data_IF_514391745050
#
_entry.id   IF_514391745050
#
_cell.length_a   1.000
_cell.length_b   1.000
_cell.length_c   1.000
_cell.angle_alpha   90.00
_cell.angle_beta   90.00
_cell.angle_gamma   90.00
#
_symmetry.space_group_name_H-M   'P 1'
#
loop_
_entity.id
_entity.type
_entity.pdbx_description
1 polymer ?
#
# COMPACT_ATOMS: atom_id res chain seq x y z
N UNK A 1 -3.12 18.87 -10.33
CA UNK A 1 -4.34 18.05 -11.62
C UNK A 1 -4.77 16.56 -10.99
N UNK A 2 -5.58 16.26 -10.01
CA UNK A 2 -6.02 15.45 -9.85
C UNK A 2 -6.75 14.53 -10.39
N UNK A 3 -5.66 13.45 -10.57
CA UNK A 3 -5.87 11.91 -11.37
C UNK A 3 -7.10 11.31 -10.99
N UNK A 4 -7.96 11.52 -11.34
CA UNK A 4 -8.93 10.67 -12.00
C UNK A 4 -9.13 8.93 -12.06
N UNK A 5 -8.09 9.06 -12.60
CA UNK A 5 -7.93 7.77 -13.72
C UNK A 5 -7.85 6.29 -12.37
N UNK A 6 -8.78 5.44 -13.08
CA UNK A 6 -8.84 4.09 -12.11
C UNK A 6 -8.01 3.17 -13.03
N UNK A 7 -6.83 2.13 -12.32
CA UNK A 7 -6.27 1.16 -12.90
C UNK A 7 -5.33 0.31 -11.95
N UNK A 8 -5.16 -0.56 -12.23
CA UNK A 8 -4.64 -1.59 -11.24
C UNK A 8 -3.40 -0.92 -11.01
N UNK A 9 -3.14 -1.63 -9.53
CA UNK A 9 -2.05 -0.84 -8.35
C UNK A 9 -1.42 -2.43 -8.10
N UNK A 10 0.19 -1.85 -8.49
CA UNK A 10 1.47 -3.22 -7.71
C UNK A 10 2.04 -2.13 -7.22
N UNK A 11 2.31 -3.34 -6.05
CA UNK A 11 3.53 -2.49 -4.81
C UNK A 11 4.38 -4.00 -4.42
N UNK A 12 5.65 -3.41 -4.90
CA UNK A 12 6.80 -4.82 -4.54
C UNK A 12 7.21 -3.78 -3.49
N UNK A 13 8.03 -4.94 -2.31
CA UNK A 13 9.00 -4.63 -1.82
C UNK A 13 10.46 -6.08 -2.42
N UNK A 14 11.61 -5.25 -2.52
CA UNK A 14 12.84 -6.48 -3.00
C UNK A 14 13.40 -6.34 -1.74
N UNK A 15 13.69 -7.30 -1.25
CA UNK A 15 14.21 -7.60 -0.14
C UNK A 15 15.66 -8.59 -0.67
N UNK A 16 16.59 -9.36 0.67
CA UNK A 16 17.19 -10.43 0.94
C UNK A 16 16.08 -11.19 1.22
N UNK A 17 17.07 -12.28 1.31
CA UNK A 17 15.36 -14.11 1.13
C UNK A 17 15.10 -13.66 2.60
N UNK A 18 14.10 -13.75 2.67
CA UNK A 18 12.93 -13.63 3.79
C UNK A 18 12.72 -15.41 4.41
N UNK A 19 12.81 -15.59 5.37
CA UNK A 19 12.88 -16.78 6.17
C UNK A 19 11.66 -17.76 5.81
N UNK A 20 12.05 -18.75 5.27
CA UNK A 20 11.28 -19.81 4.33
C UNK A 20 9.61 -19.80 5.12
N UNK A 21 10.09 -20.45 6.62
CA UNK A 21 8.75 -20.76 7.09
C UNK A 21 7.67 -19.69 6.98
N UNK A 22 8.33 -18.23 7.12
CA UNK A 22 7.30 -17.24 7.33
C UNK A 22 6.65 -16.32 5.92
N UNK A 23 7.69 -16.98 5.04
CA UNK A 23 7.35 -16.26 3.66
C UNK A 23 5.96 -16.22 3.10
N UNK A 24 4.66 -17.37 3.48
CA UNK A 24 3.39 -17.47 2.72
C UNK A 24 2.88 -16.01 3.92
N UNK A 25 3.08 -16.19 4.91
CA UNK A 25 2.22 -15.32 5.88
C UNK A 25 2.67 -14.35 5.72
N UNK A 26 4.24 -13.64 5.58
CA UNK A 26 4.39 -12.35 5.54
C UNK A 26 4.21 -11.47 3.89
N UNK A 27 3.64 -12.58 3.20
CA UNK A 27 2.97 -12.16 1.99
C UNK A 27 2.08 -11.52 1.58
N UNK A 28 0.95 -12.80 2.28
CA UNK A 28 -0.67 -12.67 2.67
C UNK A 28 -0.50 -11.30 3.58
N UNK A 29 -0.25 -10.92 4.61
CA UNK A 29 -0.26 -10.46 5.57
C UNK A 29 -0.13 -9.05 5.13
N UNK A 30 1.25 -8.74 4.36
CA UNK A 30 1.63 -7.88 3.31
C UNK A 30 0.28 -7.38 2.51
N UNK A 31 -0.08 -7.96 1.64
CA UNK A 31 -0.86 -7.78 0.58
C UNK A 31 -2.86 -7.45 1.46
N UNK A 32 -2.62 -8.55 2.13
CA UNK A 32 -4.31 -7.90 3.18
C UNK A 32 -4.34 -6.75 3.58
N UNK A 33 -3.43 -6.19 4.16
CA UNK A 33 -3.07 -4.99 5.04
C UNK A 33 -3.37 -3.54 4.69
N UNK A 34 -2.49 -3.69 3.16
CA UNK A 34 -1.62 -2.60 2.28
C UNK A 34 -3.60 -2.88 1.32
N UNK A 35 -4.14 -4.01 1.26
CA UNK A 35 -4.88 -3.80 0.40
C UNK A 35 -6.46 -3.12 1.12
N UNK A 36 -6.50 -3.31 2.65
CA UNK A 36 -7.89 -3.02 3.60
C UNK A 36 -7.21 -1.68 4.02
N UNK A 37 -6.57 -1.02 3.97
CA UNK A 37 -6.13 0.09 3.79
C UNK A 37 -6.16 1.17 2.86
N UNK A 38 -6.41 0.74 1.57
CA UNK A 38 -6.76 1.40 0.31
C UNK A 38 -8.53 1.33 0.34
N UNK A 39 -8.73 0.29 0.44
CA UNK A 39 -10.32 -0.21 0.92
C UNK A 39 -10.97 0.86 2.12
N UNK A 40 -10.42 1.13 3.15
CA UNK A 40 -10.70 1.97 4.37
C UNK A 40 -10.91 3.50 3.82
N UNK A 41 -10.00 3.74 2.84
CA UNK A 41 -9.50 4.69 2.28
C UNK A 41 -10.48 5.41 1.15
N UNK A 42 -11.31 4.61 0.55
CA UNK A 42 -12.53 4.44 -0.55
C UNK A 42 -11.10 4.79 -1.95
N UNK A 43 -10.11 4.04 -1.74
CA UNK A 43 -9.12 4.08 -2.97
C UNK A 43 -9.43 2.97 -3.83
N UNK A 44 -9.82 1.91 -2.79
CA UNK A 44 -9.92 0.47 -4.02
C UNK A 44 -11.23 0.22 -3.21
N UNK A 45 -12.33 -0.62 -4.52
CA UNK A 45 -13.62 -0.76 -3.55
C UNK A 45 -13.38 -2.49 -3.04
N UNK A 46 -14.78 -2.57 -2.09
CA UNK A 46 -14.85 -3.63 -1.28
C UNK A 46 -14.68 -4.83 -2.37
N UNK A 47 -15.07 -5.20 -3.33
CA UNK A 47 -14.79 -5.98 -4.22
C UNK A 47 -13.47 -6.58 -5.45
N UNK A 48 -12.63 -5.32 -4.85
CA UNK A 48 -11.38 -4.99 -5.73
C UNK A 48 -10.33 -6.60 -5.69
N UNK A 49 -10.09 -7.05 -6.22
CA UNK A 49 -9.36 -8.21 -6.29
C UNK A 49 -7.44 -8.20 -5.99
N UNK A 50 -7.64 -8.86 -4.93
CA UNK A 50 -6.20 -8.69 -4.29
C UNK A 50 -5.07 -10.11 -4.58
N UNK A 51 -4.16 -9.76 -5.67
CA UNK A 51 -3.14 -10.81 -5.62
C UNK A 51 -2.50 -10.91 -5.30
N UNK A 52 -2.03 -11.43 -3.66
CA UNK A 52 -0.36 -11.36 -3.25
C UNK A 52 0.23 -12.26 -3.89
N UNK A 53 1.72 -11.77 -3.84
CA UNK A 53 3.33 -12.41 -3.95
C UNK A 53 4.31 -12.97 -3.34
N UNK A 54 4.56 -13.71 -2.94
CA UNK A 54 5.34 -13.84 -2.21
C UNK A 54 7.09 -14.70 -3.14
N UNK A 55 7.62 -13.99 -3.22
CA UNK A 55 9.35 -14.77 -3.56
C UNK A 55 10.27 -15.09 -2.23
N UNK A 56 11.19 -15.80 -2.28
CA UNK A 56 12.35 -15.76 -1.22
C UNK A 56 13.25 -14.29 -1.20
N UNK A 57 13.12 -13.70 -1.95
CA UNK A 57 13.13 -12.26 -2.24
C UNK A 57 12.67 -11.12 -2.17
N UNK A 58 11.19 -11.09 -2.08
CA UNK A 58 9.94 -10.17 -2.59
C UNK A 58 8.84 -10.51 -1.88
N UNK A 59 8.24 -9.13 -1.28
CA UNK A 59 6.83 -9.16 -1.00
C UNK A 59 5.85 -8.20 -2.05
N UNK A 60 4.70 -8.71 -3.01
CA UNK A 60 4.12 -7.93 -3.54
C UNK A 60 2.67 -7.95 -3.68
N UNK A 61 1.75 -7.03 -3.92
CA UNK A 61 0.21 -7.13 -4.04
C UNK A 61 0.39 -6.37 -5.42
N UNK A 62 -1.16 -7.07 -6.32
CA UNK A 62 -1.29 -6.49 -7.46
C UNK A 62 -3.10 -6.28 -6.87
N UNK A 63 -3.71 -5.19 -6.79
CA UNK A 63 -4.93 -4.86 -6.48
C UNK A 63 -5.97 -3.64 -7.78
N UNK A 64 -7.09 -4.83 -8.07
CA UNK A 64 -7.34 -4.05 -9.10
C UNK A 64 -8.26 -2.98 -9.19
N UNK A 65 -8.36 -2.35 -9.75
CA UNK A 65 -9.67 -0.96 -9.87
C UNK A 65 -9.39 0.25 -8.50
N UNK A 66 -7.95 0.69 -8.85
CA UNK A 66 -7.61 1.60 -7.64
C UNK A 66 -8.00 2.69 -8.44
N UNK A 67 -7.89 3.74 -7.41
CA UNK A 67 -8.67 4.95 -8.44
C UNK A 67 -7.61 5.71 -7.83
N UNK A 68 -6.77 7.27 -8.22
CA UNK A 68 -6.05 8.31 -8.00
C UNK A 68 -6.38 9.26 -6.82
N UNK A 69 -7.62 9.15 -6.90
CA UNK A 69 -8.13 10.11 -5.82
C UNK A 69 -9.45 9.19 -5.32
N UNK A 70 -9.53 9.27 -4.13
CA UNK A 70 -10.82 8.62 -3.47
C UNK A 70 -11.81 9.84 -3.25
N UNK A 71 -13.28 9.72 -3.63
CA UNK A 71 -14.26 10.68 -3.34
C UNK A 71 -14.24 11.54 -2.24
N UNK A 72 -14.70 12.64 -2.62
CA UNK A 72 -15.02 13.50 -1.25
C UNK A 72 -16.25 13.18 -0.47
N UNK A 73 -15.92 13.33 0.71
CA UNK A 73 -16.93 12.86 1.36
C UNK A 73 -17.55 13.89 2.16
N UNK A 74 -19.03 14.14 2.29
CA UNK A 74 -20.27 15.12 3.07
C UNK A 74 -19.73 14.48 4.28
N UNK A 75 -19.18 15.72 5.32
CA UNK A 75 -19.18 15.17 7.04
C UNK A 75 -19.73 16.49 7.15
N UNK A 76 -20.62 16.52 8.65
CA UNK A 76 -21.46 16.70 9.33
C UNK A 76 -20.93 16.75 10.72
N UNK A 77 -20.56 17.91 10.94
CA UNK A 77 -19.38 18.31 12.36
C UNK A 77 -20.76 18.68 13.54
N UNK A 78 -21.08 18.40 14.70
CA UNK A 78 -21.77 18.92 15.47
C UNK A 78 -21.16 19.60 16.54
N UNK A 79 -21.15 21.14 16.43
CA UNK A 79 -20.61 21.65 16.81
C UNK A 79 -21.32 22.52 18.52
N UNK A 80 -21.99 22.53 18.48
CA UNK A 80 -22.80 23.02 19.95
C UNK A 80 -24.47 22.70 20.01
N UNK A 81 -25.04 22.79 21.76
CA UNK A 81 -26.34 23.37 21.75
C UNK A 81 -26.82 24.82 20.90
N UNK A 82 -27.60 24.62 20.42
CA UNK A 82 -28.33 26.08 19.61
C UNK A 82 -28.72 27.40 20.72
N UNK A 83 -28.55 27.00 22.13
CA UNK A 83 -28.92 28.04 22.98
C UNK A 83 -27.27 28.19 23.90
N UNK A 84 -26.36 27.56 23.81
CA UNK A 84 -24.88 27.82 23.96
C UNK A 84 -24.80 28.85 22.42
N UNK A 85 -24.50 28.48 21.70
CA UNK A 85 -24.05 28.70 20.05
C UNK A 85 -24.83 30.12 19.69
N UNK A 86 -26.13 30.62 19.50
CA UNK A 86 -26.40 32.01 19.23
C UNK A 86 -27.37 32.39 20.63
N UNK A 87 -27.50 33.76 20.37
CA UNK A 87 -28.08 34.74 21.37
C UNK A 87 -29.61 34.89 21.11
N UNK A 88 -29.73 35.56 21.76
CA UNK A 88 -31.67 35.68 21.85
C UNK A 88 -31.99 36.45 20.61
N UNK A 89 -30.53 36.95 19.80
CA UNK A 89 -31.01 37.59 18.71
C UNK A 89 -30.69 36.74 17.57
N UNK A 90 -29.80 36.07 17.49
CA UNK A 90 -29.54 34.50 16.56
C UNK A 90 -28.42 34.80 16.28
N UNK A 91 -27.88 35.78 17.13
CA UNK A 91 -25.93 35.66 16.80
C UNK A 91 -25.03 34.80 16.92
N UNK A 92 -24.33 34.62 16.21
CA UNK A 92 -22.99 33.69 16.75
C UNK A 92 -22.27 33.97 18.51
N UNK A 93 -22.77 33.50 19.42
CA UNK A 93 -21.92 33.61 20.53
C UNK A 93 -20.33 33.78 20.52
N UNK A 94 -19.42 34.21 20.65
CA UNK A 94 -18.03 34.13 21.42
C UNK A 94 -17.80 32.71 21.85
N UNK A 95 -18.19 31.41 22.15
CA UNK A 95 -17.94 30.14 22.43
C UNK A 95 -18.00 29.82 20.95
N UNK A 96 -19.38 29.98 19.84
CA UNK A 96 -19.39 29.50 19.00
C UNK A 96 -17.87 29.82 17.98
N UNK A 97 -17.84 31.20 17.95
CA UNK A 97 -16.96 31.71 16.87
C UNK A 97 -15.52 31.11 17.12
N UNK A 98 -15.61 30.78 18.76
CA UNK A 98 -14.10 30.27 18.71
C UNK A 98 -13.93 28.62 18.44
N UNK A 99 -14.94 28.05 18.27
CA UNK A 99 -15.08 26.09 18.13
C UNK A 99 -15.28 26.51 16.25
N UNK A 100 -15.74 27.65 15.85
CA UNK A 100 -15.74 27.55 14.05
C UNK A 100 -14.06 27.63 13.78
N UNK A 101 -13.50 28.92 14.93
CA UNK A 101 -11.90 29.22 14.61
C UNK A 101 -11.23 27.70 15.03
N UNK A 102 -11.21 26.53 15.60
CA UNK A 102 -11.21 25.70 15.63
C UNK A 102 -10.81 24.92 14.93
N UNK A 103 -12.22 24.79 14.03
CA UNK A 103 -11.84 24.76 12.50
C UNK A 103 -11.40 24.77 11.11
N UNK A 104 -10.80 26.10 11.61
CA UNK A 104 -10.38 27.08 10.67
C UNK A 104 -11.20 27.74 9.81
N UNK A 105 -12.70 27.87 10.67
CA UNK A 105 -13.75 28.86 10.15
C UNK A 105 -13.57 30.07 10.17
N UNK A 106 -14.42 31.34 9.68
CA UNK A 106 -14.81 31.94 10.42
C UNK A 106 -16.20 32.59 10.59
N UNK A 107 -16.44 33.69 11.03
CA UNK A 107 -18.00 34.08 11.30
C UNK A 107 -18.91 33.77 9.74
N UNK A 108 -18.24 33.46 8.59
CA UNK A 108 -18.82 33.33 7.18
C UNK A 108 -19.80 32.42 7.31
N UNK A 109 -19.45 31.34 7.81
CA UNK A 109 -20.05 30.20 8.05
C UNK A 109 -21.60 30.15 9.00
N UNK A 110 -21.97 30.73 9.73
CA UNK A 110 -22.63 30.68 10.36
C UNK A 110 -24.30 30.64 10.14
N UNK A 111 -24.61 31.63 8.69
CA UNK A 111 -26.00 31.61 8.21
C UNK A 111 -25.67 29.84 7.41
N UNK A 112 -24.97 29.26 7.03
CA UNK A 112 -25.09 27.95 6.52
C UNK A 112 -25.29 26.67 7.70
N UNK A 113 -25.02 27.19 8.95
CA UNK A 113 -25.43 26.15 10.22
C UNK A 113 -26.69 25.48 10.07
N UNK A 114 -27.08 24.19 10.17
CA UNK A 114 -28.38 23.87 10.82
C UNK A 114 -28.77 23.50 12.07
N UNK A 115 -29.74 23.58 12.20
CA UNK A 115 -30.42 23.30 13.44
C UNK A 115 -30.53 21.75 13.60
N UNK A 116 -30.38 20.87 14.26
CA UNK A 116 -31.51 19.42 14.28
C UNK A 116 -31.64 18.99 15.52
N UNK A 117 -32.30 18.11 15.82
CA UNK A 117 -32.49 17.71 17.20
C UNK A 117 -31.41 16.93 17.88
N UNK A 118 -31.35 17.03 19.24
CA UNK A 118 -30.07 15.96 19.56
C UNK A 118 -30.59 15.85 20.78
N UNK A 119 -31.40 14.86 20.93
CA UNK A 119 -31.94 14.38 22.63
C UNK A 119 -33.18 15.37 22.67
N UNK A 120 -32.97 15.97 23.73
CA UNK A 120 -34.12 17.08 24.32
C UNK A 120 -34.34 18.51 24.04
N UNK A 121 -33.03 18.37 23.27
CA UNK A 121 -32.32 19.75 22.67
C UNK A 121 -32.08 19.97 21.25
N UNK A 122 -31.87 21.28 20.70
CA UNK A 122 -31.72 21.52 19.12
C UNK A 122 -29.93 21.96 19.44
N UNK A 123 -29.53 21.10 18.30
CA UNK A 123 -27.94 21.57 18.38
C UNK A 123 -27.84 22.01 17.04
N UNK A 124 -26.06 23.24 16.84
CA UNK A 124 -25.95 23.32 15.37
C UNK A 124 -24.81 22.17 14.87
N UNK A 125 -25.28 22.00 13.63
CA UNK A 125 -24.69 21.40 12.59
C UNK A 125 -23.65 21.85 11.56
N UNK A 126 -22.46 22.18 11.29
CA UNK A 126 -21.73 22.11 9.62
C UNK A 126 -21.29 21.08 9.15
N UNK A 127 -22.43 21.13 7.79
CA UNK A 127 -21.94 20.31 7.30
C UNK A 127 -20.54 20.95 6.22
N UNK A 128 -19.49 20.17 6.05
CA UNK A 128 -18.38 20.14 5.63
C UNK A 128 -18.08 19.14 4.57
N UNK A 129 -17.20 19.18 3.36
CA UNK A 129 -16.67 18.39 2.78
C UNK A 129 -15.73 18.38 2.80
N UNK A 130 -14.83 16.56 3.43
CA UNK A 130 -13.66 16.30 3.65
C UNK A 130 -13.26 15.83 2.08
N UNK A 131 -11.79 16.10 1.40
CA UNK A 131 -11.70 16.12 0.28
C UNK A 131 -10.77 14.58 0.76
N UNK A 132 -11.16 13.80 -0.40
CA UNK A 132 -10.89 12.27 -0.43
C UNK A 132 -9.17 12.42 -0.66
N UNK A 133 -8.57 11.45 0.32
CA UNK A 133 -7.17 11.25 -0.18
C UNK A 133 -6.67 11.08 -1.50
N UNK A 134 -5.83 11.63 -1.74
CA UNK A 134 -4.76 11.06 -3.11
C UNK A 134 -4.59 9.67 -3.27
N UNK A 135 -3.93 9.07 -4.52
CA UNK A 135 -3.50 7.61 -4.19
C UNK A 135 -2.16 7.78 -3.29
N UNK A 136 -1.31 8.92 -3.69
CA UNK A 136 0.20 8.89 -3.47
C UNK A 136 0.09 8.56 -1.62
N UNK A 137 -0.91 9.57 -1.06
CA UNK A 137 -0.93 9.84 0.20
C UNK A 137 -1.39 8.96 0.93
N UNK A 138 -3.15 7.90 0.08
CA UNK A 138 -3.42 7.16 0.92
C UNK A 138 -2.00 5.51 0.68
N UNK A 139 -1.79 5.51 -0.24
CA UNK A 139 -0.91 4.78 -0.21
C UNK A 139 0.55 4.30 0.54
N UNK A 140 0.96 5.56 0.65
CA UNK A 140 1.32 5.82 1.54
C UNK A 140 1.00 5.43 3.30
N UNK A 141 0.47 5.96 3.32
CA UNK A 141 -0.56 5.67 4.59
C UNK A 141 -1.05 3.62 5.03
N UNK A 142 -1.14 3.15 3.88
CA UNK A 142 -1.55 1.65 3.84
C UNK A 142 -0.76 0.82 4.05
N UNK A 143 0.98 1.11 3.06
CA UNK A 143 1.95 0.92 3.52
C UNK A 143 3.19 1.33 4.63
N UNK A 144 2.97 2.05 5.05
CA UNK A 144 3.89 2.38 6.07
C UNK A 144 2.91 1.17 7.53
N UNK A 145 1.53 1.07 7.08
CA UNK A 145 0.69 0.02 8.62
C UNK A 145 0.66 -1.49 8.10
N UNK A 146 0.60 -1.69 6.79
CA UNK A 146 1.07 -2.80 5.93
C UNK A 146 2.46 -3.44 6.83
N UNK A 147 3.80 -2.68 6.79
CA UNK A 147 5.16 -3.09 6.90
C UNK A 147 5.12 -3.18 9.08
N UNK A 148 4.15 -1.78 9.08
CA UNK A 148 4.28 -1.87 11.00
C UNK A 148 3.01 -3.35 11.47
N UNK A 149 2.42 -3.84 10.69
CA UNK A 149 1.67 -5.04 10.99
C UNK A 149 2.70 -6.42 10.69
N UNK A 150 3.47 -6.30 10.15
CA UNK A 150 3.88 -7.71 9.16
C UNK A 150 4.06 -8.73 10.30
N UNK A 151 3.85 -9.50 10.57
CA UNK A 151 4.31 -11.02 11.36
C UNK A 151 5.66 -11.45 11.09
N UNK A 152 6.41 -10.67 11.70
CA UNK A 152 7.82 -10.45 11.19
C UNK A 152 8.46 -11.43 12.70
N UNK A 153 9.11 -12.69 12.15
CA UNK A 153 9.62 -13.56 13.04
C UNK A 153 10.54 -12.93 14.01
N UNK A 154 11.62 -12.69 13.58
CA UNK A 154 12.65 -11.42 13.78
C UNK A 154 13.00 -10.60 13.32
N UNK A 155 13.45 -9.31 13.82
CA UNK A 155 13.83 -8.09 13.17
C UNK A 155 15.43 -8.25 13.35
N UNK A 156 15.62 -7.79 12.23
CA UNK A 156 16.99 -7.03 11.67
C UNK A 156 17.32 -5.91 11.94
N UNK A 157 18.33 -4.95 12.60
CA UNK A 157 18.76 -3.71 12.48
C UNK A 157 19.49 -3.73 11.33
N UNK A 158 19.75 -2.50 10.18
CA UNK A 158 20.57 -2.10 9.45
C UNK A 158 20.17 -0.69 9.14
N UNK A 159 21.87 -0.29 8.88
CA UNK A 159 21.94 1.28 8.32
C UNK A 159 21.82 1.42 7.14
N UNK A 160 21.35 2.69 6.57
CA UNK A 160 20.95 3.06 5.85
C UNK A 160 22.10 4.45 4.90
N UNK A 161 22.77 3.43 3.56
CA UNK A 161 23.56 4.60 3.18
C UNK A 161 23.25 5.67 2.15
N UNK A 162 23.69 6.74 2.90
CA UNK A 162 22.88 8.39 1.84
C UNK A 162 24.34 8.75 1.12
N UNK A 163 23.83 9.12 -0.36
CA UNK A 163 24.75 9.54 -1.60
C UNK A 163 25.45 8.41 -2.55
N UNK A 164 26.13 9.18 -3.52
CA UNK A 164 27.03 8.05 -4.12
C UNK A 164 28.78 9.03 -4.44
N UNK A 165 29.38 7.99 -4.77
CA UNK A 165 30.45 8.89 -4.98
C UNK A 165 31.69 9.24 -3.91
N UNK A 166 31.44 11.27 -4.33
CA UNK A 166 32.12 12.32 -2.87
C UNK A 166 31.32 12.46 -1.66
N UNK A 167 29.91 12.21 -2.35
CA UNK A 167 29.02 12.59 -1.38
C UNK A 167 28.20 11.43 -0.42
N UNK A 168 28.98 10.31 -0.39
CA UNK A 168 28.50 9.03 -0.02
C UNK A 168 29.13 9.31 2.01
N UNK A 169 27.60 9.14 2.44
CA UNK A 169 27.84 9.22 3.97
C UNK A 169 27.41 7.81 4.70
N UNK A 170 28.34 7.05 5.35
CA UNK A 170 27.88 5.86 6.16
C UNK A 170 26.81 6.26 6.62
N UNK A 171 25.94 5.07 7.06
CA UNK A 171 24.76 5.14 7.19
C UNK A 171 24.75 6.05 8.62
N UNK A 172 23.97 6.76 9.15
CA UNK A 172 23.75 7.30 10.65
C UNK A 172 22.10 7.11 10.95
N UNK A 173 21.00 6.70 10.03
CA UNK A 173 19.95 6.20 10.06
C UNK A 173 19.75 4.69 9.84
N UNK A 174 19.24 4.03 11.04
CA UNK A 174 18.97 2.40 11.09
C UNK A 174 17.38 2.22 10.83
N UNK A 175 17.11 1.40 10.09
CA UNK A 175 16.14 0.85 9.61
C UNK A 175 16.12 -0.65 10.27
N UNK A 176 15.05 -0.89 10.65
CA UNK A 176 14.73 -2.28 11.38
C UNK A 176 13.38 -3.16 10.30
N UNK A 177 14.23 -4.35 10.19
CA UNK A 177 12.58 -4.91 9.08
C UNK A 177 13.53 -6.53 8.79
N UNK A 178 12.50 -7.23 8.48
CA UNK A 178 12.51 -9.00 8.70
C UNK A 178 14.41 -9.24 7.67
N UNK A 179 14.43 -8.44 6.81
CA UNK A 179 16.16 -8.68 6.06
C UNK A 179 16.12 -6.91 5.20
N UNK A 180 17.61 -6.90 4.87
CA UNK A 180 17.52 -5.54 4.06
C UNK A 180 16.56 -5.25 2.79
N UNK A 181 15.71 -4.29 2.82
CA UNK A 181 15.21 -4.16 1.59
C UNK A 181 16.18 -2.99 0.37
N UNK A 182 16.11 -3.46 -0.93
CA UNK A 182 17.17 -2.79 -1.44
C UNK A 182 16.26 -2.63 -3.01
N UNK A 183 15.09 -2.54 -2.71
CA UNK A 183 13.95 -1.93 -3.86
C UNK A 183 12.25 -1.79 -3.19
N UNK A 184 11.67 -0.73 -3.82
CA UNK A 184 10.41 -0.59 -3.83
C UNK A 184 9.75 -0.43 -4.98
N UNK A 185 9.08 -0.62 -5.53
CA UNK A 185 7.78 -0.82 -6.74
C UNK A 185 6.36 -0.03 -6.20
N UNK A 186 5.80 1.01 -6.72
CA UNK A 186 5.03 0.95 -6.81
C UNK A 186 4.30 1.71 -8.45
N UNK A 187 3.37 0.71 -8.89
CA UNK A 187 2.80 1.31 -10.16
C UNK A 187 0.90 1.76 -10.05
N UNK A 188 0.88 2.32 -10.31
CA UNK A 188 -0.63 2.85 -10.59
C UNK A 188 -1.53 2.71 -12.36
N UNK A 189 -1.17 1.27 -12.86
CA UNK A 189 -1.29 1.12 -14.04
C UNK A 189 0.22 0.97 -14.27
N UNK A 190 0.64 2.14 -15.35
CA UNK A 190 1.71 2.62 -16.29
C UNK A 190 3.06 3.67 -15.17
N UNK A 191 1.54 4.18 -14.21
CA UNK A 191 2.92 5.59 -13.86
C UNK A 191 2.74 5.10 -12.37
N UNK A 192 4.30 5.55 -11.95
CA UNK A 192 4.74 5.56 -10.54
C UNK A 192 4.34 6.13 -9.56
N UNK A 193 3.76 5.86 -8.80
CA UNK A 193 3.24 6.34 -7.43
C UNK A 193 3.97 6.63 -6.22
N UNK A 194 4.39 8.33 -6.17
CA UNK A 194 5.71 8.42 -5.42
C UNK A 194 5.38 8.06 -3.99
N UNK A 195 5.66 7.22 -3.27
CA UNK A 195 5.70 6.59 -1.98
C UNK A 195 7.36 6.11 -1.26
N UNK A 196 7.58 5.97 -0.28
CA UNK A 196 8.72 5.78 0.46
C UNK A 196 8.70 4.44 1.74
N UNK A 197 9.39 4.07 1.78
CA UNK A 197 9.39 2.48 2.40
C UNK A 197 10.95 2.41 3.09
N UNK A 198 11.79 2.42 4.48
CA UNK A 198 12.37 1.41 4.78
C UNK A 198 13.77 2.71 4.13
N UNK A 199 13.34 3.74 3.90
CA UNK A 199 14.31 4.05 3.16
C UNK A 199 14.51 4.31 1.88
N UNK A 200 14.00 3.70 0.90
CA UNK A 200 14.00 3.46 -0.45
C UNK A 200 12.68 4.50 -0.64
N UNK A 201 12.88 4.82 -2.44
CA UNK A 201 11.73 5.66 -3.04
C UNK A 201 11.24 4.85 -3.84
N UNK A 202 9.95 4.70 -4.24
CA UNK A 202 9.26 3.95 -5.42
C UNK A 202 10.12 4.40 -6.77
N UNK A 203 10.10 3.31 -7.27
CA UNK A 203 10.09 3.01 -8.55
C UNK A 203 9.82 2.50 -9.61
N UNK A 204 10.02 1.46 -10.70
CA UNK A 204 9.60 0.73 -11.51
C UNK A 204 10.55 -0.56 -11.64
N UNK A 205 11.65 -0.54 -10.99
CA UNK A 205 12.89 -1.18 -11.47
C UNK A 205 13.09 -2.33 -9.75
N UNK A 206 12.76 -3.85 -10.53
CA UNK A 206 12.77 -4.75 -9.76
C UNK A 206 14.29 -5.71 -10.26
N UNK A 207 14.38 -6.90 -9.76
CA UNK A 207 15.80 -7.76 -9.96
C UNK A 207 14.77 -9.14 -10.15
N UNK A 208 15.61 -9.69 -10.56
CA UNK A 208 14.84 -11.20 -11.11
C UNK A 208 16.35 -12.25 -10.33
N UNK A 209 15.75 -13.33 -11.04
CA UNK A 209 17.19 -14.23 -10.24
C UNK A 209 18.63 -13.74 -10.73
N UNK A 210 19.55 -13.90 -9.64
CA UNK A 210 21.07 -13.64 -10.19
C UNK A 210 21.49 -13.88 -11.30
N UNK A 211 21.06 -15.60 -11.62
CA UNK A 211 21.97 -15.82 -12.45
C UNK A 211 21.51 -16.07 -13.87
N UNK A 212 19.85 -16.49 -13.41
CA UNK A 212 18.94 -17.18 -14.98
C UNK A 212 18.33 -16.05 -15.48
N UNK A 213 18.35 -14.47 -14.84
CA UNK A 213 17.69 -13.23 -15.65
C UNK A 213 18.04 -12.93 -16.83
N UNK A 214 17.08 -12.66 -17.44
CA UNK A 214 17.55 -12.67 -18.84
C UNK A 214 18.15 -11.00 -19.50
N UNK A 215 17.32 -10.16 -18.14
CA UNK A 215 18.02 -8.41 -17.82
C UNK A 215 17.56 -8.52 -16.44
N UNK A 216 18.84 -7.53 -15.86
CA UNK A 216 18.94 -6.42 -14.83
C UNK A 216 19.51 -5.34 -14.92
N UNK A 217 18.64 -4.03 -14.24
CA UNK A 217 17.63 -4.48 -13.59
C UNK A 217 16.37 -5.22 -14.71
N UNK A 218 15.39 -5.38 -13.86
CA UNK A 218 13.98 -5.81 -14.91
C UNK A 218 13.22 -4.39 -14.78
N UNK A 219 12.86 -3.66 -16.00
CA UNK A 219 12.17 -2.56 -15.84
C UNK A 219 10.83 -2.41 -15.92
N UNK A 220 9.99 -2.52 -14.95
CA UNK A 220 8.83 -3.23 -15.04
C UNK A 220 7.67 -2.03 -16.05
N UNK A 221 6.42 -2.70 -17.00
CA UNK A 221 6.22 -1.98 -17.73
C UNK A 221 4.82 -1.10 -17.43
N UNK A 222 3.87 -2.19 -16.46
CA UNK A 222 2.82 -1.81 -15.92
C UNK A 222 2.89 -3.14 -14.69
N UNK A 223 1.77 -2.48 -13.77
CA UNK A 223 1.13 -3.28 -12.47
C UNK A 223 0.85 -4.60 -13.12
N UNK A 224 -0.18 -4.99 -14.43
CA UNK A 224 -0.90 -6.27 -14.81
C UNK A 224 0.48 -7.17 -15.51
N UNK A 225 1.28 -6.31 -15.92
CA UNK A 225 2.18 -7.28 -16.80
C UNK A 225 3.40 -7.99 -15.25
N UNK A 226 3.29 -7.66 -14.65
CA UNK A 226 4.71 -7.90 -13.30
C UNK A 226 4.70 -9.31 -13.19
N UNK A 227 3.38 -10.21 -13.21
CA UNK A 227 4.21 -11.92 -12.92
C UNK A 227 4.44 -13.04 -14.43
N UNK A 228 4.05 -11.90 -15.29
CA UNK A 228 4.72 -12.56 -16.94
C UNK A 228 6.29 -11.70 -16.94
N UNK A 229 6.47 -10.47 -16.57
CA UNK A 229 7.45 -9.71 -16.84
C UNK A 229 8.43 -10.72 -15.81
N UNK A 230 8.64 -10.25 -14.91
CA UNK A 230 9.01 -11.06 -14.16
C UNK A 230 9.64 -12.94 -14.39
N UNK A 231 8.57 -13.86 -14.95
CA UNK A 231 8.77 -15.05 -14.98
C UNK A 231 9.46 -14.79 -17.10
N UNK A 232 9.46 -14.59 -17.26
CA UNK A 232 10.06 -13.76 -18.36
C UNK A 232 11.65 -13.48 -19.24
N UNK A 233 11.31 -12.68 -18.58
CA UNK A 233 12.33 -11.33 -18.63
C UNK A 233 13.33 -11.95 -17.16
N UNK A 234 13.02 -12.02 -15.89
CA UNK A 234 13.49 -11.91 -14.77
C UNK A 234 13.69 -13.65 -14.21
N UNK A 235 13.39 -14.52 -14.73
CA UNK A 235 13.58 -15.81 -14.33
C UNK A 235 12.43 -16.27 -12.86
N UNK A 236 11.75 -15.69 -12.46
CA UNK A 236 11.39 -15.88 -11.67
C UNK A 236 9.70 -16.13 -11.51
N UNK A 237 9.39 -17.42 -10.64
CA UNK A 237 7.85 -17.27 -10.17
C UNK A 237 7.63 -15.80 -9.17
N UNK A 238 6.86 -15.43 -9.12
CA UNK A 238 7.01 -14.05 -7.72
C UNK A 238 5.58 -15.07 -7.05
N UNK A 239 4.24 -15.58 -7.34
CA UNK A 239 3.12 -16.24 -6.90
C UNK A 239 4.39 -17.38 -5.66
N UNK A 240 3.66 -17.13 -4.75
CA UNK A 240 3.83 -18.25 -3.77
C UNK A 240 3.18 -20.00 -4.16
N UNK A 241 1.88 -19.78 -4.39
CA UNK A 241 1.20 -20.93 -5.00
C UNK A 241 1.62 -21.67 -6.27
N UNK A 242 1.80 -20.89 -7.21
CA UNK A 242 2.31 -20.98 -8.84
C UNK A 242 3.96 -21.81 -8.12
N UNK A 243 4.90 -20.75 -7.80
CA UNK A 243 6.11 -21.80 -7.44
C UNK A 243 6.15 -23.07 -6.64
N UNK A 244 4.83 -23.07 -5.96
CA UNK A 244 4.87 -24.38 -5.37
C UNK A 244 4.30 -25.68 -5.96
N UNK A 245 3.41 -25.12 -6.74
CA UNK A 245 2.95 -26.25 -7.76
C UNK A 245 3.58 -26.41 -8.83
N UNK A 246 4.39 -25.32 -9.39
CA UNK A 246 5.79 -26.19 -10.45
C UNK A 246 6.88 -27.18 -10.12
N UNK A 247 7.27 -26.90 -8.35
CA UNK A 247 8.13 -27.63 -7.82
C UNK A 247 7.93 -28.93 -7.53
N UNK A 248 6.26 -29.14 -7.21
CA UNK A 248 5.77 -30.44 -7.33
C UNK A 248 5.03 -30.85 -8.48
N UNK A 249 5.23 -30.18 -10.09
CA UNK A 249 5.32 -30.91 -10.83
C UNK A 249 6.33 -31.42 -11.33
N UNK A 250 7.52 -30.35 -11.14
CA UNK A 250 8.96 -30.99 -11.55
C UNK A 250 9.41 -32.08 -10.62
N UNK A 251 8.99 -32.52 -9.28
CA UNK A 251 9.58 -33.50 -8.97
C UNK A 251 8.58 -34.64 -9.22
N UNK A 252 7.30 -34.46 -9.13
CA UNK A 252 6.34 -35.84 -9.72
C UNK A 252 7.27 -36.23 -11.21
N UNK A 253 7.38 -35.27 -12.21
CA UNK A 253 8.24 -35.86 -13.11
C UNK A 253 9.14 -36.40 -13.41
N UNK A 254 10.54 -35.83 -12.19
CA UNK A 254 11.42 -36.49 -12.31
C UNK A 254 11.57 -37.98 -11.19
N UNK A 255 10.85 -37.71 -10.00
CA UNK A 255 10.59 -39.48 -9.68
C UNK A 255 9.58 -40.22 -10.82
N UNK A 256 8.74 -40.27 -11.84
CA UNK A 256 8.48 -40.92 -12.57
C UNK A 256 9.76 -41.66 -13.79
N UNK A 257 10.30 -40.47 -13.86
CA UNK A 257 11.89 -40.77 -14.48
C UNK A 257 12.49 -41.93 -13.81
N UNK A 258 12.95 -41.50 -13.07
CA UNK A 258 13.89 -42.27 -11.94
C UNK A 258 13.18 -43.69 -11.62
N UNK A 259 12.03 -43.98 -11.37
CA UNK A 259 11.36 -45.49 -11.15
C UNK A 259 11.29 -46.07 -12.59
N UNK A 260 11.32 -45.54 -14.00
CA UNK A 260 11.84 -46.57 -15.34
C UNK A 260 12.50 -47.40 -15.21
N UNK A 261 12.15 -48.82 -15.15
CA UNK A 261 13.36 -49.98 -14.95
C UNK A 261 13.90 -49.93 -16.33
N UNK A 262 15.51 -49.54 -15.90
CA UNK A 262 16.62 -49.88 -16.80
C UNK A 262 16.11 -50.59 -18.05
N UNK A 263 15.30 -50.14 -19.00
CA UNK A 263 14.99 -50.86 -19.98
C UNK A 263 15.83 -52.58 -20.66
N UNK A 264 15.78 -53.59 -20.61
CA UNK A 264 16.07 -54.69 -21.26
C UNK A 264 16.39 -54.14 -22.52
N UNK A 265 17.73 -54.22 -22.89
CA UNK A 265 17.53 -53.95 -24.46
C UNK A 265 17.74 -55.46 -24.96
N UNK A 266 17.05 -55.01 -25.56
CA UNK A 266 16.97 -56.74 -26.37
C UNK A 266 17.79 -56.72 -27.88
#
# INVERSE_FOLDING_TARGET
>A
MSDTRTANLLVELFVEELPPKALKKLGESFATVLADGLKAQGLASADATVTPYASPRRLAVHVTGVVGKAADQPVQHKLMPVTVGLDASGQATPALLKKLASLGLGAEVVPSLKRQPDGKAEALFLDTVKAGASLAEGLQKALDESLAKLPIPKVMTYQLERGEGADFQPGWTSVNFVRPAHGLVALHGDAVVPVQALGLKAGRDTHGHRFEAKVSPVVLRDADGYAAQLRDEGAVIASFAERRAEIVSQLTSAALVSSRPAGSSA
#
